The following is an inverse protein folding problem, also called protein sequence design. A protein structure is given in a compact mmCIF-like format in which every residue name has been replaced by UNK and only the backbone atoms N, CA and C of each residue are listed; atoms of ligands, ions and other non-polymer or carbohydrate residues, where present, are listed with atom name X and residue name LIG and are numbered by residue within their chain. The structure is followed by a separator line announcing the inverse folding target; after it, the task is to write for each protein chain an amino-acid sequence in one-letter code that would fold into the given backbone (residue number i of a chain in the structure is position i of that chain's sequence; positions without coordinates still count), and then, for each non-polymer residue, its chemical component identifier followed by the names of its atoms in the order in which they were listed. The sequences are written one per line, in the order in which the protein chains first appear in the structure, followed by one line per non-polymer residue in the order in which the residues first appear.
data_IF_511969251423
#
_entry.id   IF_511969251423
#
_cell.length_a   1.000
_cell.length_b   1.000
_cell.length_c   1.000
_cell.angle_alpha   90.00
_cell.angle_beta   90.00
_cell.angle_gamma   90.00
#
_symmetry.space_group_name_H-M   'P 1'
#
loop_
_entity.id
_entity.type
_entity.pdbx_description
1 polymer ?
#
# COMPACT_ATOMS: atom_id res chain seq x y z
N UNK A 1 10.50 22.42 -17.96
CA UNK A 1 11.05 21.47 -17.26
C UNK A 1 9.28 20.76 -17.35
N UNK A 2 8.88 20.14 -18.33
CA UNK A 2 7.84 19.20 -17.62
C UNK A 2 8.18 18.80 -15.99
N UNK A 3 6.94 19.07 -15.29
CA UNK A 3 6.96 18.30 -13.62
C UNK A 3 6.90 16.78 -13.67
N UNK A 4 7.32 17.07 -12.48
CA UNK A 4 7.18 14.82 -12.68
C UNK A 4 5.88 14.41 -12.02
N UNK A 5 5.49 13.49 -13.12
CA UNK A 5 4.26 13.04 -13.11
C UNK A 5 3.89 12.51 -10.89
N UNK A 6 4.49 12.36 -10.87
CA UNK A 6 4.90 11.77 -9.32
C UNK A 6 4.78 13.00 -8.71
N UNK A 7 5.53 13.81 -8.54
CA UNK A 7 5.29 15.22 -7.91
C UNK A 7 3.83 16.04 -8.13
N UNK A 8 3.39 15.18 -9.20
CA UNK A 8 1.95 15.85 -9.91
C UNK A 8 1.15 15.21 -8.78
N UNK A 9 1.03 13.81 -8.98
CA UNK A 9 0.44 13.21 -8.50
C UNK A 9 -0.04 12.56 -7.07
N UNK A 10 1.31 13.22 -6.59
CA UNK A 10 1.74 13.13 -5.06
C UNK A 10 0.75 12.25 -3.85
N UNK A 11 -0.43 12.92 -4.04
CA UNK A 11 -1.43 13.03 -2.76
C UNK A 11 -2.34 11.50 -3.28
N UNK A 12 -2.75 11.50 -4.81
CA UNK A 12 -2.93 10.01 -5.02
C UNK A 12 -2.22 8.65 -4.53
N UNK A 13 -0.85 8.98 -5.03
CA UNK A 13 0.46 7.81 -4.84
C UNK A 13 0.36 7.95 -3.29
N UNK A 14 -0.01 8.84 -2.62
CA UNK A 14 1.21 8.72 -1.07
C UNK A 14 -0.11 8.74 -0.05
N UNK A 15 -1.08 9.47 -0.38
CA UNK A 15 -2.73 9.65 0.97
C UNK A 15 -3.65 8.74 0.64
N UNK A 16 -3.96 8.78 -0.92
CA UNK A 16 -5.42 7.56 -0.92
C UNK A 16 -5.41 6.48 -0.61
N UNK A 17 -6.53 5.84 -0.40
CA UNK A 17 -6.27 3.91 0.04
C UNK A 17 -7.23 3.55 -0.64
N UNK A 18 -7.98 3.86 -1.54
CA UNK A 18 -8.70 3.55 -2.83
C UNK A 18 -8.11 2.24 -3.74
N UNK A 19 -9.08 1.55 -4.17
CA UNK A 19 -8.62 0.30 -5.24
C UNK A 19 -7.45 0.80 -6.21
N UNK A 20 -8.07 1.83 -7.02
CA UNK A 20 -7.35 2.83 -8.42
C UNK A 20 -5.97 3.30 -7.75
N UNK A 21 -5.71 4.16 -6.50
CA UNK A 21 -4.81 4.49 -6.02
C UNK A 21 -3.75 3.61 -5.81
N UNK A 22 -4.42 2.39 -4.99
CA UNK A 22 -4.01 1.06 -4.68
C UNK A 22 -3.15 0.23 -5.95
N UNK A 23 -3.28 0.74 -7.06
CA UNK A 23 -2.94 0.03 -8.19
C UNK A 23 -1.97 0.91 -8.48
N UNK A 24 -1.62 1.75 -8.26
CA UNK A 24 -0.94 3.15 -8.97
C UNK A 24 0.40 3.17 -7.93
N UNK A 25 -0.54 3.12 -6.86
CA UNK A 25 0.85 2.86 -5.76
C UNK A 25 1.81 1.44 -6.01
N UNK A 26 1.27 0.18 -6.34
CA UNK A 26 1.86 -0.92 -6.45
C UNK A 26 2.50 -1.21 -7.25
N UNK A 27 2.13 -0.09 -8.71
CA UNK A 27 2.85 0.47 -10.29
C UNK A 27 4.02 1.04 -9.71
N UNK A 28 3.85 1.80 -8.92
CA UNK A 28 5.01 2.92 -8.51
C UNK A 28 6.11 1.66 -8.16
N UNK A 29 6.13 0.71 -6.90
CA UNK A 29 6.95 -0.06 -6.33
C UNK A 29 6.96 -0.78 -7.19
N UNK A 30 6.50 -1.58 -8.31
CA UNK A 30 7.05 -2.33 -8.92
C UNK A 30 8.21 -2.09 -9.79
N UNK A 31 7.92 -0.76 -10.39
CA UNK A 31 9.05 -0.12 -10.77
C UNK A 31 10.27 -0.04 -10.55
N UNK A 32 10.25 1.08 -9.11
CA UNK A 32 11.60 0.53 -8.24
C UNK A 32 12.18 -0.47 -7.68
N UNK A 33 11.14 -1.39 -7.10
CA UNK A 33 12.00 -2.89 -6.97
C UNK A 33 10.99 -4.34 -6.60
N UNK A 34 10.70 -4.12 -8.04
CA UNK A 34 9.46 -5.18 -8.61
C UNK A 34 9.92 -6.30 -8.37
N UNK A 35 11.33 -7.18 -8.21
CA UNK A 35 10.97 -8.25 -7.11
C UNK A 35 11.05 -8.60 -5.57
N UNK A 36 11.03 -7.16 -5.02
CA UNK A 36 10.44 -7.01 -3.68
C UNK A 36 9.04 -6.66 -3.41
N UNK A 37 8.65 -5.96 -4.65
CA UNK A 37 7.28 -4.89 -4.93
C UNK A 37 6.35 -5.75 -5.97
N UNK A 38 5.68 -6.93 -6.07
CA UNK A 38 5.24 -7.86 -7.18
C UNK A 38 3.79 -6.47 -6.92
N UNK A 39 3.06 -6.48 -8.37
CA UNK A 39 2.10 -6.08 -8.83
C UNK A 39 1.03 -6.96 -9.53
N UNK A 40 -0.29 -7.01 -8.89
CA UNK A 40 -1.44 -7.53 -9.64
C UNK A 40 -2.09 -6.60 -10.63
N UNK A 41 -1.59 -7.21 -11.53
CA UNK A 41 -1.97 -6.57 -12.63
C UNK A 41 -2.98 -6.93 -13.44
N UNK A 42 -4.12 -7.50 -12.74
CA UNK A 42 -5.79 -7.52 -12.83
C UNK A 42 -6.54 -6.34 -12.11
N UNK A 43 -5.79 -5.66 -11.17
CA UNK A 43 -5.98 -4.14 -11.14
C UNK A 43 -6.31 -2.99 -11.60
N UNK A 44 -5.90 -2.80 -13.28
CA UNK A 44 -5.69 -1.94 -14.11
C UNK A 44 -7.27 -1.91 -14.69
N UNK A 45 -8.16 -2.99 -14.43
CA UNK A 45 -9.92 -3.04 -14.50
C UNK A 45 -10.46 -1.81 -13.49
N UNK A 46 -9.69 -1.56 -12.47
CA UNK A 46 -10.15 -0.77 -11.37
C UNK A 46 -9.54 1.07 -12.11
N UNK A 47 -9.16 1.26 -13.11
CA UNK A 47 -8.34 2.45 -13.43
C UNK A 47 -10.09 3.03 -14.30
N UNK A 48 -10.21 4.11 -13.89
CA UNK A 48 -11.40 5.42 -14.81
C UNK A 48 -10.20 5.87 -16.15
N UNK A 49 -10.67 6.80 -16.53
CA UNK A 49 -10.05 7.38 -17.68
C UNK A 49 -9.11 9.09 -17.15
N UNK A 50 -9.11 8.83 -15.73
CA UNK A 50 -8.19 9.89 -15.01
C UNK A 50 -7.35 9.03 -14.43
N UNK A 51 -7.59 7.93 -13.82
CA UNK A 51 -6.44 6.86 -12.97
C UNK A 51 -5.72 6.63 -14.36
N UNK A 52 -6.16 6.23 -15.34
CA UNK A 52 -6.01 5.26 -16.68
C UNK A 52 -4.86 6.77 -17.53
N UNK A 53 -5.13 7.56 -17.18
CA UNK A 53 -3.72 8.83 -17.52
C UNK A 53 -2.73 8.75 -16.78
N UNK A 54 -2.84 8.67 -15.75
CA UNK A 54 -2.21 9.27 -14.24
C UNK A 54 -1.07 7.91 -14.50
N UNK A 55 -2.07 6.52 -14.83
CA UNK A 55 -0.73 5.01 -15.27
C UNK A 55 0.22 5.92 -16.22
N UNK A 56 -0.81 6.28 -17.50
CA UNK A 56 0.13 6.61 -18.89
C UNK A 56 1.35 7.02 -18.24
N UNK A 57 0.96 8.28 -17.29
CA UNK A 57 2.16 9.20 -17.49
C UNK A 57 3.62 9.07 -16.90
N UNK A 58 3.31 8.19 -15.77
CA UNK A 58 4.46 7.93 -14.86
C UNK A 58 4.97 6.58 -15.73
N UNK A 59 4.37 5.67 -16.49
CA UNK A 59 5.09 4.77 -16.74
C UNK A 59 5.74 5.31 -18.30
N UNK A 60 5.20 6.69 -18.97
CA UNK A 60 6.26 7.42 -19.92
C UNK A 60 6.68 8.51 -19.29
N UNK A 61 7.28 8.90 -18.14
CA UNK A 61 7.89 9.28 -17.02
C UNK A 61 9.39 8.23 -17.27
N UNK A 62 8.86 6.89 -16.18
CA UNK A 62 9.75 6.12 -15.64
C UNK A 62 10.68 6.03 -17.01
N UNK A 63 9.96 5.59 -18.33
CA UNK A 63 10.48 5.08 -19.29
C UNK A 63 11.86 5.79 -20.01
N UNK A 64 11.90 7.04 -19.46
CA UNK A 64 12.24 8.60 -20.32
C UNK A 64 13.94 8.22 -18.64
N UNK A 65 13.28 8.81 -17.84
CA UNK A 65 14.19 9.41 -16.42
C UNK A 65 14.99 8.06 -15.79
N UNK A 66 13.76 6.58 -15.98
CA UNK A 66 14.14 5.61 -14.28
C UNK A 66 14.13 5.73 -13.19
N UNK A 67 14.89 6.00 -12.33
CA UNK A 67 15.09 6.05 -11.02
C UNK A 67 16.15 7.37 -11.24
N UNK A 68 16.55 7.97 -12.15
CA UNK A 68 16.68 9.58 -12.16
C UNK A 68 15.85 10.60 -12.28
N UNK A 69 14.60 10.16 -12.28
CA UNK A 69 13.54 11.49 -11.43
C UNK A 69 13.68 11.35 -10.05
N UNK A 70 14.16 12.47 -9.20
CA UNK A 70 14.22 12.52 -7.83
C UNK A 70 13.06 12.16 -7.12
N UNK A 71 11.47 12.98 -7.98
CA UNK A 71 10.34 13.02 -7.60
C UNK A 71 9.81 11.09 -7.55
N UNK A 72 9.67 10.26 -8.14
CA UNK A 72 9.72 9.10 -8.30
C UNK A 72 10.39 8.66 -7.21
N UNK A 73 11.46 8.35 -6.66
CA UNK A 73 12.70 8.01 -5.67
C UNK A 73 11.63 8.17 -4.45
N UNK A 74 11.19 9.41 -4.29
CA UNK A 74 10.78 10.15 -2.73
C UNK A 74 9.44 9.60 -2.77
N UNK A 75 8.24 9.62 -4.04
CA UNK A 75 7.06 9.07 -3.95
C UNK A 75 6.90 7.15 -3.42
N UNK A 76 8.07 6.60 -3.98
CA UNK A 76 8.10 4.97 -3.80
C UNK A 76 8.79 4.82 -2.36
N UNK A 77 9.29 6.10 -1.64
CA UNK A 77 10.07 5.95 -0.26
C UNK A 77 8.54 6.18 0.84
N UNK A 78 8.04 7.36 0.38
CA UNK A 78 6.61 7.75 0.91
C UNK A 78 5.77 6.65 1.25
N UNK A 79 5.35 6.17 -0.27
CA UNK A 79 4.43 4.47 0.03
C UNK A 79 4.93 3.52 1.19
N UNK A 80 6.24 3.14 0.49
CA UNK A 80 6.77 2.36 2.10
C UNK A 80 6.75 2.50 3.04
N UNK A 81 7.20 3.87 3.47
CA UNK A 81 7.08 4.07 4.84
C UNK A 81 5.21 4.28 5.21
N UNK A 82 4.14 4.40 4.66
CA UNK A 82 3.25 5.08 4.98
C UNK A 82 2.48 3.29 5.34
N UNK A 83 2.92 2.35 4.27
CA UNK A 83 2.52 1.08 4.28
C UNK A 83 3.15 0.45 5.53
N UNK A 84 4.39 0.21 5.89
CA UNK A 84 4.97 0.25 6.96
C UNK A 84 4.52 0.68 8.40
N UNK A 85 4.10 1.81 8.28
CA UNK A 85 3.46 2.39 9.18
C UNK A 85 1.87 1.60 9.82
N UNK A 86 1.64 1.28 8.45
CA UNK A 86 0.20 0.76 8.72
C UNK A 86 0.22 -0.47 9.11
N UNK A 87 1.10 -1.17 8.94
CA UNK A 87 1.29 -2.99 9.12
C UNK A 87 1.96 -2.56 10.30
N UNK A 88 2.35 -1.69 10.92
CA UNK A 88 2.52 -1.76 12.12
C UNK A 88 1.43 -1.60 13.29
N UNK A 89 0.19 -0.51 13.09
CA UNK A 89 -0.55 -0.35 13.36
C UNK A 89 -1.64 -1.40 13.29
N UNK A 90 -1.70 -2.36 12.32
CA UNK A 90 -2.32 -3.86 12.77
C UNK A 90 -1.64 -4.78 13.37
N UNK A 91 -0.47 -5.01 13.36
CA UNK A 91 0.26 -5.72 14.17
C UNK A 91 -0.31 -5.33 15.64
N UNK A 92 -0.23 -3.92 16.48
CA UNK A 92 -0.09 -3.61 17.15
C UNK A 92 -1.60 -3.71 17.62
N UNK A 93 -2.74 -3.28 17.07
CA UNK A 93 -4.04 -3.65 17.21
C UNK A 93 -4.36 -5.72 16.98
N UNK A 94 -3.31 -6.35 16.43
CA UNK A 94 -3.92 -7.54 16.82
C UNK A 94 -3.33 -8.19 18.01
N UNK A 95 -2.10 -7.72 18.44
CA UNK A 95 -1.34 -7.95 19.68
C UNK A 95 -2.59 -7.20 20.90
N UNK A 96 -2.93 -6.38 20.86
CA UNK A 96 -4.27 -5.62 22.10
C UNK A 96 -5.39 -6.31 21.84
N UNK A 97 -5.86 -6.89 20.69
CA UNK A 97 -7.45 -7.65 20.46
C UNK A 97 -6.61 -8.89 21.53
N UNK A 98 -5.60 -9.62 20.97
CA UNK A 98 -5.37 -11.01 21.63
C UNK A 98 -4.85 -11.28 23.09
N UNK A 99 -4.46 -9.46 23.67
CA UNK A 99 -4.49 -9.62 25.38
C UNK A 99 -5.77 -9.39 25.70
N UNK A 100 -7.07 -9.28 24.67
CA UNK A 100 -8.05 -8.85 25.49
C UNK A 100 -8.74 -10.46 26.34
N UNK A 101 -9.70 -10.54 27.45
CA UNK A 101 -10.38 -11.51 27.61
C UNK A 101 -11.41 -11.36 26.77
N UNK A 102 -11.60 -12.28 25.68
CA UNK A 102 -12.96 -12.67 25.40
C UNK A 102 -14.29 -12.28 25.99
N UNK A 103 -14.23 -12.75 27.01
CA UNK A 103 -15.67 -11.93 27.68
C UNK A 103 -15.70 -10.62 28.51
N UNK A 104 -14.46 -9.76 27.97
CA UNK A 104 -14.79 -8.97 28.95
C UNK A 104 -14.67 -7.78 27.18
N UNK A 105 -14.28 -8.50 25.80
CA UNK A 105 -14.47 -7.89 24.90
C UNK A 105 -15.59 -6.77 24.55
N UNK A 106 -15.45 -5.50 24.45
CA UNK A 106 -16.65 -4.99 23.46
C UNK A 106 -17.45 -5.33 22.25
N UNK A 107 -18.33 -6.03 22.45
CA UNK A 107 -19.41 -6.93 21.37
C UNK A 107 -19.27 -8.56 21.61
N UNK A 108 -18.81 -8.55 23.00
CA UNK A 108 -18.80 -10.02 23.25
C UNK A 108 -18.12 -10.89 22.63
N UNK A 109 -17.50 -12.40 22.88
CA UNK A 109 -16.56 -13.66 22.33
C UNK A 109 -16.52 -13.34 21.05
N UNK A 110 -17.87 -13.26 19.80
CA UNK A 110 -18.55 -13.35 18.59
C UNK A 110 -17.37 -12.76 17.93
N UNK A 111 -17.30 -11.05 18.07
CA UNK A 111 -16.88 -9.89 17.95
C UNK A 111 -15.31 -9.76 17.67
N UNK A 112 -14.76 -10.15 19.17
CA UNK A 112 -13.42 -10.87 19.62
C UNK A 112 -13.04 -11.69 18.57
N UNK A 113 -13.57 -12.50 18.28
CA UNK A 113 -12.93 -13.64 17.43
C UNK A 113 -12.44 -13.15 15.91
N UNK A 114 -14.24 -12.43 15.35
CA UNK A 114 -13.88 -12.11 14.36
C UNK A 114 -12.93 -10.91 13.93
N UNK A 115 -12.62 -9.93 15.20
CA UNK A 115 -11.60 -8.69 14.78
C UNK A 115 -9.80 -9.52 14.85
N UNK A 116 -10.07 -10.67 15.60
CA UNK A 116 -9.09 -11.90 15.56
C UNK A 116 -8.53 -11.78 13.90
N UNK A 117 -9.71 -12.68 13.87
CA UNK A 117 -9.75 -13.19 12.23
C UNK A 117 -9.19 -12.23 10.92
N UNK A 118 -9.75 -10.90 11.33
CA UNK A 118 -9.76 -10.00 10.36
C UNK A 118 -7.95 -9.19 10.41
N UNK A 119 -7.67 -9.26 11.54
CA UNK A 119 -6.65 -8.59 12.15
C UNK A 119 -5.30 -9.81 11.67
N UNK A 120 -5.12 -10.56 11.75
CA UNK A 120 -4.68 -12.12 11.51
C UNK A 120 -4.32 -12.03 9.97
N UNK A 121 -5.57 -11.85 9.48
CA UNK A 121 -5.20 -11.90 7.98
C UNK A 121 -4.64 -10.67 7.39
N UNK A 122 -4.97 -9.56 7.87
CA UNK A 122 -4.59 -7.90 7.19
C UNK A 122 -2.52 -8.07 7.97
N UNK A 123 -2.36 -8.78 9.06
CA UNK A 123 -1.26 -8.97 9.17
C UNK A 123 -0.62 -9.99 8.80
N UNK A 124 -0.89 -10.54 8.08
CA UNK A 124 -0.25 -12.06 7.08
C UNK A 124 0.11 -11.29 5.72
N UNK A 125 -1.45 -10.74 5.02
CA UNK A 125 -1.33 -9.86 3.96
C UNK A 125 0.32 -8.67 3.80
N UNK A 126 -0.22 -8.12 5.45
CA UNK A 126 1.22 -7.28 4.98
C UNK A 126 3.09 -7.60 5.00
N UNK A 127 2.86 -8.84 5.90
CA UNK A 127 4.00 -9.93 5.94
C UNK A 127 4.40 -10.26 4.44
N UNK A 128 3.50 -11.17 3.77
CA UNK A 128 3.79 -11.46 2.52
C UNK A 128 3.97 -10.47 1.69
N UNK A 129 3.76 -9.33 1.28
CA UNK A 129 4.08 -7.95 0.71
C UNK A 129 5.06 -7.23 1.04
N UNK A 130 5.92 -7.77 2.10
CA UNK A 130 7.17 -7.42 2.68
C UNK A 130 6.97 -5.90 3.01
N UNK A 131 5.75 -5.38 3.59
CA UNK A 131 5.67 -4.58 3.79
C UNK A 131 6.64 -4.11 6.27
N UNK A 132 6.38 -4.98 6.29
CA UNK A 132 7.11 -5.84 7.69
C UNK A 132 7.79 -7.36 7.36
N UNK A 133 8.81 -7.11 8.13
CA UNK A 133 9.35 -8.39 8.47
C UNK A 133 8.52 -9.07 9.26
N UNK A 134 8.74 -10.97 9.05
CA UNK A 134 8.13 -11.84 9.87
C UNK A 134 8.84 -11.80 11.34
N UNK A 135 7.88 -11.35 12.11
CA UNK A 135 8.41 -11.10 13.47
C UNK A 135 8.32 -12.79 14.26
#
# INVERSE_FOLDING_TARGET
MNESPFATHRAILVDCDYSAAGFLQSFAMAMYAGAAFPMDANGLRNLDDKHMKIFQDMAASYRRHGEGDPDFVDVCKAIKAKRAAYALRIKAHLDEVRACDPDQFEGGRREHSQSVDFYEREHQLNIDRRWIERT
#
